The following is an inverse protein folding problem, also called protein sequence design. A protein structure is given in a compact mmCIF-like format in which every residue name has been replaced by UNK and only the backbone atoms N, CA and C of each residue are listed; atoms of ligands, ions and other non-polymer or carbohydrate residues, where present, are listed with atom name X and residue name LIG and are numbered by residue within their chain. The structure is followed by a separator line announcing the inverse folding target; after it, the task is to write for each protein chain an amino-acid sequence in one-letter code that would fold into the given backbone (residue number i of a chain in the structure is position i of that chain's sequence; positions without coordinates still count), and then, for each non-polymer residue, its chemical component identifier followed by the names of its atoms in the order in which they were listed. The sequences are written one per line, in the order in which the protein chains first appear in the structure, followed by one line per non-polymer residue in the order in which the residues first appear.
data_IF_448345882875
#
_entry.id   IF_448345882875
#
_cell.length_a   1.000
_cell.length_b   1.000
_cell.length_c   1.000
_cell.angle_alpha   90.00
_cell.angle_beta   90.00
_cell.angle_gamma   90.00
#
_symmetry.space_group_name_H-M   'P 1'
#
loop_
_entity.id
_entity.type
_entity.pdbx_description
1 polymer ?
#
# COMPACT_ATOMS: atom_id res chain seq x y z
N UNK A 1 30.38 -76.45 29.33
CA UNK A 1 31.50 -76.06 28.81
C UNK A 1 31.30 -74.33 28.17
N UNK A 2 31.88 -73.92 29.02
CA UNK A 2 32.23 -72.12 28.84
C UNK A 2 31.93 -71.52 27.64
N UNK A 3 30.81 -70.97 27.17
CA UNK A 3 31.07 -69.79 26.53
C UNK A 3 30.95 -68.65 26.93
N UNK A 4 32.08 -67.43 26.57
CA UNK A 4 32.67 -66.16 27.13
C UNK A 4 31.28 -65.65 26.16
N UNK A 5 30.58 -64.58 26.67
CA UNK A 5 30.09 -62.90 26.62
C UNK A 5 31.16 -62.06 25.69
N UNK A 6 30.87 -61.42 24.68
CA UNK A 6 31.57 -60.18 24.23
C UNK A 6 31.20 -59.48 24.44
N UNK A 7 30.97 -58.16 25.55
CA UNK A 7 30.30 -56.91 24.98
C UNK A 7 31.04 -55.90 24.03
N UNK A 8 30.29 -55.75 22.83
CA UNK A 8 30.60 -54.65 22.27
C UNK A 8 29.84 -53.06 22.39
N UNK A 9 30.74 -52.60 22.69
CA UNK A 9 30.54 -51.28 22.75
C UNK A 9 30.17 -50.42 21.57
N UNK A 10 29.23 -50.10 21.20
CA UNK A 10 28.39 -49.44 20.28
C UNK A 10 29.26 -47.80 20.29
N UNK A 11 29.49 -47.40 19.17
CA UNK A 11 30.62 -46.03 19.03
C UNK A 11 29.07 -45.29 18.31
N UNK A 12 28.40 -44.54 18.64
CA UNK A 12 27.52 -43.53 18.05
C UNK A 12 28.79 -42.23 17.14
N UNK A 13 28.64 -42.67 16.02
CA UNK A 13 29.23 -41.89 15.03
C UNK A 13 27.97 -41.01 14.61
N UNK A 14 27.99 -39.78 15.14
CA UNK A 14 27.34 -38.69 14.51
C UNK A 14 27.50 -37.85 13.62
N UNK A 15 26.65 -38.48 12.42
CA UNK A 15 27.16 -38.38 11.07
C UNK A 15 26.38 -36.64 11.41
N UNK A 16 27.35 -35.54 10.71
CA UNK A 16 27.22 -34.15 10.48
C UNK A 16 26.34 -34.42 9.09
N UNK A 17 25.00 -33.69 9.29
CA UNK A 17 24.36 -34.07 7.82
C UNK A 17 24.51 -32.73 7.46
N UNK A 18 25.30 -32.30 6.83
CA UNK A 18 26.02 -31.15 5.80
C UNK A 18 24.41 -30.60 5.05
N UNK A 19 22.96 -30.11 5.31
CA UNK A 19 22.58 -29.70 4.79
C UNK A 19 23.46 -28.99 3.68
N UNK A 20 23.13 -29.69 2.38
CA UNK A 20 23.14 -29.10 1.09
C UNK A 20 22.54 -27.66 0.96
N UNK A 21 22.73 -26.87 0.94
CA UNK A 21 21.56 -25.67 0.32
C UNK A 21 21.43 -26.04 -1.10
N UNK A 22 19.75 -26.29 -1.25
CA UNK A 22 19.15 -26.40 -2.60
C UNK A 22 20.07 -25.17 -3.44
N UNK A 23 20.50 -24.89 -4.57
CA UNK A 23 21.20 -23.89 -4.92
C UNK A 23 19.75 -24.27 -5.94
N UNK A 24 18.85 -22.74 -5.87
CA UNK A 24 18.08 -22.28 -6.58
C UNK A 24 18.08 -22.22 -7.89
N UNK A 25 17.91 -22.86 -8.86
CA UNK A 25 17.75 -22.55 -10.05
C UNK A 25 17.99 -21.45 -11.06
N UNK A 26 18.62 -21.29 -10.77
CA UNK A 26 18.41 -20.13 -11.42
C UNK A 26 18.17 -20.00 -13.03
N UNK A 27 16.43 -19.79 -13.21
CA UNK A 27 15.65 -19.27 -14.08
C UNK A 27 16.18 -18.38 -15.12
N UNK A 28 17.07 -19.02 -16.19
CA UNK A 28 17.42 -18.06 -16.99
C UNK A 28 15.99 -17.91 -18.07
N UNK A 29 16.14 -16.63 -18.56
CA UNK A 29 14.60 -16.69 -19.24
C UNK A 29 15.45 -15.27 -20.72
N UNK A 30 14.57 -15.80 -21.80
CA UNK A 30 15.18 -14.89 -23.01
C UNK A 30 14.36 -13.02 -22.86
N UNK A 31 15.27 -12.53 -22.99
CA UNK A 31 14.81 -11.06 -22.65
C UNK A 31 14.77 -10.63 -24.67
N UNK A 32 13.97 -10.08 -24.79
CA UNK A 32 13.56 -9.83 -26.04
C UNK A 32 13.35 -8.58 -26.23
N UNK A 33 14.86 -7.71 -27.37
CA UNK A 33 14.71 -6.23 -27.32
C UNK A 33 13.80 -5.32 -27.82
N UNK A 34 13.30 -4.12 -27.05
CA UNK A 34 12.10 -3.51 -27.45
C UNK A 34 12.11 -2.25 -27.70
N UNK A 35 11.35 -1.18 -28.17
CA UNK A 35 11.49 0.46 -27.73
C UNK A 35 10.19 0.55 -27.93
N UNK A 36 9.60 0.67 -26.83
CA UNK A 36 8.29 1.22 -26.26
C UNK A 36 7.27 2.07 -26.56
N UNK A 37 6.43 2.83 -27.29
CA UNK A 37 6.00 4.14 -27.06
C UNK A 37 5.36 4.22 -25.85
N UNK A 38 6.05 5.92 -24.88
CA UNK A 38 5.54 5.81 -23.92
C UNK A 38 4.91 7.38 -24.09
N UNK A 39 3.73 7.73 -23.45
CA UNK A 39 2.94 9.09 -23.85
C UNK A 39 3.15 9.56 -22.37
N UNK A 40 4.20 10.42 -21.78
CA UNK A 40 3.98 10.92 -20.60
C UNK A 40 3.70 12.28 -20.42
N UNK A 41 2.70 12.38 -19.55
CA UNK A 41 1.81 13.63 -19.38
C UNK A 41 1.34 14.08 -21.09
N UNK A 42 1.42 13.79 -21.87
CA UNK A 42 0.98 13.97 -23.18
C UNK A 42 2.10 13.87 -23.85
N UNK A 43 3.33 13.83 -23.59
CA UNK A 43 4.59 13.56 -24.66
C UNK A 43 5.23 12.66 -24.94
N UNK A 44 4.68 12.19 -26.13
CA UNK A 44 5.38 11.41 -26.71
C UNK A 44 6.84 10.87 -26.69
N UNK A 45 7.22 9.62 -26.28
CA UNK A 45 8.17 9.40 -26.58
C UNK A 45 8.72 7.85 -26.47
N UNK A 46 10.21 7.23 -26.86
CA UNK A 46 10.30 5.48 -26.93
C UNK A 46 11.60 5.44 -26.25
N UNK A 47 10.72 4.54 -25.26
CA UNK A 47 11.91 3.91 -24.24
C UNK A 47 12.31 2.82 -25.18
N UNK A 48 13.73 1.94 -24.59
CA UNK A 48 14.42 1.47 -24.91
C UNK A 48 14.33 0.38 -23.64
N UNK A 49 13.83 -0.97 -23.95
CA UNK A 49 13.44 -1.91 -23.04
C UNK A 49 13.45 -3.38 -23.38
N UNK A 50 13.29 -4.41 -22.57
CA UNK A 50 13.11 -5.56 -23.17
C UNK A 50 11.99 -6.46 -22.73
N UNK A 51 11.18 -7.27 -23.57
CA UNK A 51 9.91 -7.75 -23.04
C UNK A 51 10.54 -9.24 -23.23
N UNK A 52 9.98 -9.95 -21.68
CA UNK A 52 10.23 -10.92 -20.98
C UNK A 52 9.16 -11.67 -20.21
N UNK A 53 8.49 -12.94 -21.14
CA UNK A 53 7.17 -13.91 -20.83
C UNK A 53 5.90 -12.67 -21.10
N UNK A 54 6.19 -12.06 -22.36
CA UNK A 54 4.68 -10.57 -22.55
C UNK A 54 4.85 -9.48 -21.86
N UNK A 55 5.63 -9.40 -20.60
CA UNK A 55 6.03 -8.03 -19.69
C UNK A 55 7.22 -7.20 -20.61
N UNK A 56 7.17 -5.81 -20.52
CA UNK A 56 8.34 -5.15 -20.63
C UNK A 56 8.66 -4.58 -19.56
N UNK A 57 10.34 -4.90 -19.34
CA UNK A 57 10.88 -4.10 -18.54
C UNK A 57 12.05 -3.58 -18.99
N UNK A 58 12.38 -2.34 -18.10
CA UNK A 58 13.27 -0.51 -18.39
C UNK A 58 14.16 -0.91 -16.82
N UNK A 59 15.02 -0.65 -17.67
CA UNK A 59 16.38 -0.05 -16.79
C UNK A 59 16.22 0.96 -16.12
N UNK A 60 16.22 0.81 -14.76
CA UNK A 60 15.73 1.87 -13.36
C UNK A 60 16.33 3.42 -13.83
N UNK A 61 17.40 3.40 -14.45
CA UNK A 61 18.37 4.61 -14.64
C UNK A 61 17.39 5.24 -15.27
N UNK A 62 16.79 4.43 -16.76
CA UNK A 62 15.80 5.15 -18.29
C UNK A 62 14.77 5.79 -17.54
N UNK A 63 14.42 4.96 -16.46
CA UNK A 63 13.10 5.64 -15.86
C UNK A 63 13.29 6.62 -15.47
N UNK A 64 14.34 6.85 -14.46
CA UNK A 64 14.94 8.00 -13.74
C UNK A 64 15.21 9.13 -14.66
N UNK A 65 15.20 8.87 -16.01
CA UNK A 65 15.87 10.21 -16.63
C UNK A 65 14.37 10.73 -17.53
N UNK A 66 13.57 9.65 -18.07
CA UNK A 66 12.40 9.76 -18.33
C UNK A 66 11.80 10.64 -17.37
N UNK A 67 11.18 10.14 -16.02
CA UNK A 67 10.78 10.92 -14.96
C UNK A 67 11.12 12.29 -14.85
N UNK A 68 12.55 13.16 -15.07
CA UNK A 68 13.12 13.74 -14.69
C UNK A 68 13.83 14.65 -15.84
N UNK A 69 12.85 14.50 -17.13
CA UNK A 69 12.70 14.73 -18.95
C UNK A 69 11.07 15.52 -19.13
N UNK A 70 10.25 14.09 -18.45
CA UNK A 70 8.82 15.04 -18.79
C UNK A 70 7.77 14.87 -17.53
N UNK A 71 8.33 14.36 -16.50
CA UNK A 71 7.16 14.73 -15.66
C UNK A 71 7.21 16.42 -15.12
N UNK A 72 5.80 16.39 -15.35
CA UNK A 72 5.26 17.74 -14.35
C UNK A 72 5.71 18.54 -13.61
N UNK A 73 5.52 17.39 -12.56
CA UNK A 73 6.69 18.10 -11.20
C UNK A 73 7.62 17.65 -10.90
N UNK A 74 8.72 18.56 -10.89
CA UNK A 74 9.81 18.17 -9.97
C UNK A 74 9.58 17.28 -8.71
N UNK A 75 9.00 17.33 -7.92
CA UNK A 75 8.78 16.36 -6.52
C UNK A 75 9.28 15.00 -7.25
N UNK A 76 8.31 14.42 -8.25
CA UNK A 76 8.07 13.41 -8.38
C UNK A 76 9.97 12.83 -9.45
N UNK A 77 10.75 13.68 -9.35
CA UNK A 77 12.21 13.59 -9.70
C UNK A 77 12.77 13.01 -8.54
N UNK A 78 13.60 11.70 -8.94
CA UNK A 78 14.50 10.63 -8.20
C UNK A 78 15.89 10.18 -8.54
N UNK A 79 16.46 9.70 -7.75
CA UNK A 79 17.97 9.61 -7.82
C UNK A 79 17.96 8.45 -7.36
N UNK A 80 19.09 7.47 -7.62
CA UNK A 80 19.36 6.06 -7.29
C UNK A 80 20.27 6.05 -6.96
N UNK A 81 20.36 5.65 -4.98
CA UNK A 81 21.46 5.10 -4.17
C UNK A 81 21.18 3.58 -3.91
N UNK A 82 22.66 2.79 -4.35
CA UNK A 82 22.98 1.85 -4.59
C UNK A 82 24.24 1.06 -3.33
N UNK A 83 23.49 0.70 -2.31
CA UNK A 83 23.93 0.03 -1.09
C UNK A 83 24.41 -1.06 -1.25
N UNK A 84 26.18 -1.52 -1.68
CA UNK A 84 26.69 -2.40 -2.01
C UNK A 84 26.37 -3.62 -1.06
N UNK A 85 26.59 -3.58 0.39
CA UNK A 85 27.23 -4.46 1.74
C UNK A 85 25.33 -5.04 1.55
N UNK A 86 24.40 -4.31 1.35
CA UNK A 86 22.40 -5.15 1.41
C UNK A 86 22.27 -5.39 -0.01
N UNK A 87 22.99 -5.31 -0.87
CA UNK A 87 22.80 -5.31 -2.49
C UNK A 87 21.37 -4.43 -2.60
N UNK A 88 21.22 -3.35 -2.10
CA UNK A 88 20.13 -2.54 -2.27
C UNK A 88 19.73 -1.78 -3.18
N UNK A 89 19.24 -0.99 -3.98
CA UNK A 89 19.09 -0.12 -4.44
C UNK A 89 17.68 0.83 -3.80
N UNK A 90 18.01 2.28 -4.27
CA UNK A 90 16.92 2.77 -2.74
C UNK A 90 16.69 3.71 -4.00
N UNK A 91 15.78 3.73 -4.68
CA UNK A 91 14.84 5.35 -5.33
C UNK A 91 14.37 6.28 -3.99
N UNK A 92 15.37 7.32 -4.17
CA UNK A 92 15.49 8.50 -3.30
C UNK A 92 14.55 9.77 -4.16
N UNK A 93 13.64 10.21 -3.72
CA UNK A 93 12.40 11.18 -4.34
C UNK A 93 12.94 12.46 -3.58
N UNK A 94 12.67 13.67 -5.02
CA UNK A 94 12.94 15.06 -4.14
C UNK A 94 14.20 15.65 -4.75
N UNK A 95 14.93 14.70 -4.73
CA UNK A 95 16.57 15.07 -5.01
C UNK A 95 16.74 15.96 -6.00
N UNK A 96 15.32 16.46 -6.70
CA UNK A 96 16.14 17.12 -8.04
C UNK A 96 16.25 16.39 -9.32
N UNK A 97 16.67 17.04 -10.68
CA UNK A 97 16.66 16.09 -11.80
C UNK A 97 17.79 14.96 -11.94
N UNK A 98 17.65 13.74 -12.41
CA UNK A 98 18.35 13.10 -11.84
C UNK A 98 19.41 13.52 -13.01
N UNK A 99 20.69 13.92 -12.64
CA UNK A 99 22.07 14.22 -13.05
C UNK A 99 23.23 13.44 -12.84
N UNK A 100 23.16 12.40 -13.81
CA UNK A 100 24.76 11.34 -14.18
C UNK A 100 25.45 11.46 -15.10
N UNK A 101 26.19 12.84 -15.48
CA UNK A 101 27.40 12.97 -16.78
C UNK A 101 27.83 11.87 -16.94
N UNK A 102 28.49 11.34 -16.12
CA UNK A 102 29.16 10.10 -16.54
C UNK A 102 28.58 8.41 -17.17
N UNK A 103 27.54 9.05 -17.19
CA UNK A 103 26.26 7.73 -17.85
C UNK A 103 25.14 7.90 -18.79
N UNK A 104 25.63 9.73 -19.33
CA UNK A 104 24.91 10.09 -20.61
C UNK A 104 24.61 9.18 -21.72
N UNK A 105 25.40 7.90 -21.80
CA UNK A 105 25.47 6.71 -23.04
C UNK A 105 23.83 6.96 -23.16
N UNK A 106 23.00 6.69 -24.06
CA UNK A 106 21.73 6.44 -24.40
C UNK A 106 21.94 5.20 -24.81
N UNK A 107 21.40 4.53 -23.60
CA UNK A 107 20.66 3.10 -23.46
C UNK A 107 20.45 2.33 -24.97
N UNK A 108 21.19 1.43 -25.57
CA UNK A 108 20.32 0.72 -26.49
C UNK A 108 20.14 -0.54 -26.17
N UNK A 109 18.99 -1.31 -26.93
CA UNK A 109 18.91 -2.76 -26.74
C UNK A 109 19.70 -3.28 -27.53
N UNK A 110 19.60 -2.66 -28.71
CA UNK A 110 19.94 -3.32 -29.78
C UNK A 110 18.65 -4.20 -30.61
N UNK A 111 19.37 -5.13 -31.24
CA UNK A 111 18.14 -5.87 -31.95
C UNK A 111 18.25 -7.54 -31.65
N UNK A 112 19.50 -7.90 -30.80
CA UNK A 112 19.66 -9.30 -30.73
C UNK A 112 18.99 -9.78 -29.40
N UNK A 113 18.41 -10.74 -29.08
CA UNK A 113 18.09 -11.30 -28.06
C UNK A 113 19.34 -11.72 -27.07
N UNK A 114 18.76 -11.95 -25.69
CA UNK A 114 19.64 -11.45 -24.50
C UNK A 114 19.53 -12.64 -23.34
N UNK A 115 19.81 -12.77 -22.47
CA UNK A 115 19.64 -13.68 -21.65
C UNK A 115 19.56 -12.74 -20.07
N UNK A 116 18.58 -13.12 -19.53
CA UNK A 116 17.53 -12.18 -18.57
C UNK A 116 17.50 -13.20 -16.79
N UNK A 117 18.43 -12.76 -15.91
CA UNK A 117 18.52 -13.48 -14.88
C UNK A 117 17.80 -13.02 -13.68
N UNK A 118 16.99 -13.78 -13.11
CA UNK A 118 16.26 -12.84 -11.84
C UNK A 118 17.42 -12.23 -11.00
N UNK A 119 16.74 -10.92 -10.81
CA UNK A 119 17.82 -10.00 -10.27
C UNK A 119 17.49 -10.35 -8.52
N UNK A 120 18.47 -10.67 -7.74
CA UNK A 120 19.05 -10.66 -6.58
C UNK A 120 19.03 -9.27 -5.99
N UNK A 121 18.91 -8.22 -6.18
CA UNK A 121 18.79 -7.33 -6.02
C UNK A 121 17.24 -6.49 -5.24
N UNK A 122 17.45 -6.17 -4.36
CA UNK A 122 16.38 -5.20 -3.73
C UNK A 122 16.16 -4.03 -3.91
N UNK A 123 14.86 -3.42 -4.62
CA UNK A 123 14.89 -1.79 -4.97
C UNK A 123 13.96 -1.54 -3.60
N UNK A 124 13.47 -0.76 -3.24
CA UNK A 124 13.16 0.04 -2.05
C UNK A 124 13.01 1.71 -2.51
N UNK A 125 11.48 2.05 -2.16
CA UNK A 125 11.54 3.48 -2.41
C UNK A 125 11.50 4.41 -0.58
N UNK A 126 12.30 5.81 -1.02
CA UNK A 126 12.41 6.04 0.15
C UNK A 126 11.35 6.11 1.14
N UNK A 127 10.08 6.77 0.75
CA UNK A 127 8.48 7.23 0.86
C UNK A 127 7.80 6.04 1.31
N UNK A 128 8.97 4.88 1.10
CA UNK A 128 7.75 3.61 1.79
C UNK A 128 8.74 2.83 2.69
N UNK A 129 9.38 3.44 3.09
CA UNK A 129 9.93 2.91 4.21
C UNK A 129 9.51 2.40 5.79
N UNK A 130 9.27 1.02 5.72
CA UNK A 130 7.97 0.80 6.76
C UNK A 130 7.28 0.11 6.51
N UNK A 131 6.70 -0.01 4.94
CA UNK A 131 5.86 0.14 4.40
C UNK A 131 5.73 -1.32 3.66
N UNK A 132 6.69 -1.84 2.70
CA UNK A 132 6.72 -3.11 2.40
C UNK A 132 8.31 -3.16 2.37
N UNK A 133 8.82 -4.77 2.96
CA UNK A 133 9.74 -5.12 3.01
C UNK A 133 10.34 -5.76 1.30
N UNK A 134 9.03 -5.91 0.54
CA UNK A 134 9.16 -5.95 -0.50
C UNK A 134 9.92 -5.25 -1.90
N UNK A 135 10.03 -4.07 -1.44
CA UNK A 135 10.57 -3.06 -2.74
C UNK A 135 9.15 -3.06 -4.05
N UNK A 136 9.86 -2.69 -5.25
CA UNK A 136 9.05 -2.70 -6.50
C UNK A 136 9.13 -4.11 -7.26
N UNK A 137 9.57 -5.27 -6.35
CA UNK A 137 8.94 -6.74 -6.70
C UNK A 137 10.40 -6.81 -7.59
N UNK A 138 9.84 -8.11 -8.56
CA UNK A 138 11.08 -8.78 -9.32
C UNK A 138 11.18 -7.68 -10.70
N UNK A 139 12.84 -8.50 -10.32
CA UNK A 139 13.36 -7.72 -11.85
C UNK A 139 14.27 -8.55 -12.21
N UNK A 140 14.96 -7.96 -13.87
CA UNK A 140 15.91 -9.24 -14.29
C UNK A 140 17.38 -8.03 -14.28
N UNK A 141 18.09 -9.03 -14.41
CA UNK A 141 19.76 -8.43 -14.58
C UNK A 141 20.10 -9.16 -15.70
N UNK A 142 20.16 -8.11 -17.09
CA UNK A 142 20.52 -8.08 -18.64
C UNK A 142 21.63 -7.54 -18.55
N UNK A 143 22.94 -8.14 -19.00
CA UNK A 143 24.67 -7.43 -19.17
C UNK A 143 24.82 -6.47 -18.39
N UNK A 144 24.45 -6.88 -17.27
CA UNK A 144 25.27 -6.51 -16.29
C UNK A 144 24.48 -5.30 -15.24
N UNK A 145 22.94 -4.76 -15.85
CA UNK A 145 22.17 -4.07 -15.14
C UNK A 145 20.55 -4.78 -15.09
N UNK A 146 20.12 -3.51 -14.05
CA UNK A 146 19.10 -4.36 -13.60
C UNK A 146 17.58 -4.06 -14.16
N UNK A 147 16.33 -4.58 -14.52
CA UNK A 147 15.51 -3.96 -15.39
C UNK A 147 14.58 -4.34 -14.56
N UNK A 148 13.23 -3.76 -14.74
CA UNK A 148 11.83 -3.57 -13.82
C UNK A 148 10.58 -3.36 -14.64
N UNK A 149 9.47 -3.84 -13.99
CA UNK A 149 8.40 -3.64 -14.95
C UNK A 149 8.01 -2.01 -14.64
N UNK A 150 7.85 -1.59 -15.75
CA UNK A 150 7.44 0.25 -15.61
C UNK A 150 6.73 0.25 -14.55
N UNK A 151 5.35 -0.03 -14.56
CA UNK A 151 4.22 0.07 -13.64
C UNK A 151 4.58 -0.17 -12.47
N UNK A 152 5.56 -0.99 -11.42
CA UNK A 152 6.16 -1.43 -10.45
C UNK A 152 6.80 0.07 -10.40
N UNK A 153 7.23 0.60 -11.13
CA UNK A 153 8.17 2.00 -10.33
C UNK A 153 7.32 3.52 -10.28
N UNK A 154 6.92 3.52 -11.85
CA UNK A 154 5.68 4.64 -11.73
C UNK A 154 4.71 4.55 -10.80
N UNK A 155 3.62 3.58 -10.52
CA UNK A 155 3.35 3.00 -9.23
C UNK A 155 3.60 3.56 -7.85
N UNK A 156 4.34 3.07 -7.70
CA UNK A 156 5.63 3.71 -6.97
C UNK A 156 6.00 4.86 -6.03
N UNK A 157 5.94 5.46 -7.40
CA UNK A 157 6.26 6.87 -7.38
C UNK A 157 4.83 8.01 -7.35
N UNK A 158 3.81 7.05 -7.06
CA UNK A 158 2.47 7.94 -7.05
C UNK A 158 1.64 8.39 -8.65
N UNK A 159 2.69 7.66 -9.51
CA UNK A 159 2.06 8.28 -11.02
C UNK A 159 0.78 6.94 -11.30
N UNK A 160 0.06 7.27 -12.31
CA UNK A 160 -0.81 6.57 -12.91
C UNK A 160 -0.06 5.76 -14.16
N UNK A 161 -0.27 5.07 -14.77
CA UNK A 161 0.09 3.86 -15.74
C UNK A 161 -1.22 3.04 -16.78
N UNK A 162 -1.43 3.63 -17.48
CA UNK A 162 -2.30 3.10 -18.71
C UNK A 162 -1.78 2.38 -19.86
N UNK A 163 -2.19 1.20 -19.97
CA UNK A 163 -1.89 0.43 -21.43
C UNK A 163 -2.82 0.55 -22.51
N UNK A 164 -2.80 1.15 -23.82
CA UNK A 164 -3.52 1.03 -24.49
C UNK A 164 -2.86 -0.44 -25.72
N UNK A 165 -3.51 -1.27 -25.60
CA UNK A 165 -3.40 -2.99 -26.03
C UNK A 165 -3.18 -2.66 -27.54
N UNK A 166 -4.22 -1.75 -28.19
CA UNK A 166 -4.49 -1.78 -29.61
C UNK A 166 -3.49 -1.00 -30.09
N UNK A 167 -2.91 0.05 -29.46
CA UNK A 167 -2.07 1.04 -30.16
C UNK A 167 -0.63 1.00 -29.73
N UNK A 168 -0.56 -0.30 -28.55
CA UNK A 168 0.35 -0.59 -28.54
C UNK A 168 1.40 0.61 -27.71
N UNK A 169 0.78 1.52 -26.62
CA UNK A 169 1.17 2.48 -26.27
C UNK A 169 1.07 2.64 -24.90
N UNK A 170 1.87 2.75 -23.57
CA UNK A 170 2.34 3.29 -22.87
C UNK A 170 1.93 4.74 -21.99
N UNK A 171 0.74 5.00 -21.95
CA UNK A 171 0.37 6.40 -21.19
C UNK A 171 0.97 6.67 -19.81
N UNK A 172 1.39 7.45 -19.45
CA UNK A 172 2.01 7.74 -17.63
C UNK A 172 1.51 8.77 -17.64
N UNK A 173 0.75 9.18 -16.81
CA UNK A 173 0.27 10.19 -16.03
C UNK A 173 0.84 11.05 -14.49
N UNK A 174 1.26 11.84 -14.42
CA UNK A 174 1.65 12.26 -13.35
C UNK A 174 0.54 12.70 -12.82
N UNK A 175 0.07 12.38 -11.57
CA UNK A 175 -0.81 12.81 -11.00
C UNK A 175 -0.50 14.48 -10.36
N UNK A 176 -1.30 15.27 -10.19
CA UNK A 176 -0.85 15.99 -9.25
C UNK A 176 -0.54 15.33 -7.66
N UNK A 177 0.61 15.42 -6.86
CA UNK A 177 0.99 14.68 -6.00
C UNK A 177 0.18 15.60 -5.08
N UNK A 178 -0.86 14.93 -4.26
CA UNK A 178 -0.86 14.51 -3.27
C UNK A 178 0.21 15.14 -1.77
N UNK A 179 0.22 16.82 -1.99
CA UNK A 179 1.43 17.10 -1.09
C UNK A 179 0.98 16.73 0.60
N UNK A 180 2.24 15.91 1.01
CA UNK A 180 1.90 15.56 2.57
C UNK A 180 1.92 16.71 3.28
N UNK A 181 2.24 18.09 2.99
CA UNK A 181 2.07 19.20 4.30
C UNK A 181 0.39 19.97 3.56
N UNK A 182 -0.45 19.20 2.39
CA UNK A 182 -1.38 19.31 2.58
C UNK A 182 -2.48 19.13 3.86
N UNK A 183 -2.95 19.64 4.66
CA UNK A 183 -3.74 18.80 5.20
C UNK A 183 -4.61 18.08 5.08
N UNK A 184 -5.11 16.92 5.13
CA UNK A 184 -5.86 15.32 4.83
C UNK A 184 -7.40 16.15 5.53
N UNK A 185 -8.80 15.83 4.75
CA UNK A 185 -9.51 15.63 5.97
C UNK A 185 -9.82 14.58 6.09
N UNK A 186 -9.93 13.59 7.49
CA UNK A 186 -10.58 12.90 7.93
C UNK A 186 -12.04 13.39 8.01
N UNK A 187 -12.75 12.11 7.76
CA UNK A 187 -14.07 11.84 7.39
C UNK A 187 -14.24 11.26 7.86
N UNK A 188 -15.61 11.48 8.79
CA UNK A 188 -16.69 10.90 9.36
C UNK A 188 -16.55 9.49 10.40
N UNK A 189 -14.73 9.67 10.95
CA UNK A 189 -14.44 8.55 11.70
C UNK A 189 -15.95 8.25 12.98
N UNK A 190 -15.96 7.35 12.58
CA UNK A 190 -16.96 6.76 14.04
C UNK A 190 -16.65 6.00 14.83
N UNK A 191 -16.79 5.55 16.46
CA UNK A 191 -16.26 4.52 17.22
C UNK A 191 -17.84 3.99 18.03
N UNK A 192 -17.83 2.40 17.44
CA UNK A 192 -18.52 2.05 17.80
C UNK A 192 -17.99 0.93 19.23
N UNK A 193 -18.22 0.71 20.22
CA UNK A 193 -18.56 0.09 21.38
C UNK A 193 -19.20 -1.07 21.63
N UNK A 194 -18.96 -2.40 21.57
CA UNK A 194 -19.90 -3.98 22.38
C UNK A 194 -19.41 -4.56 22.88
N UNK A 195 -19.47 -3.66 24.46
CA UNK A 195 -19.10 -4.91 25.48
C UNK A 195 -19.91 -6.00 25.66
N UNK A 196 -19.41 -7.55 26.10
CA UNK A 196 -20.24 -8.62 26.59
C UNK A 196 -21.34 -7.81 27.14
N UNK A 197 -21.35 -6.60 28.11
CA UNK A 197 -22.20 -6.34 29.44
C UNK A 197 -22.05 -4.86 29.43
N UNK A 198 -23.14 -3.99 29.90
CA UNK A 198 -23.32 -3.11 30.13
C UNK A 198 -22.27 -2.42 30.89
N UNK A 199 -21.67 -1.22 30.57
CA UNK A 199 -19.84 -0.70 31.05
C UNK A 199 -19.62 0.46 30.78
N UNK A 200 -19.28 1.06 32.10
CA UNK A 200 -18.71 3.12 31.87
C UNK A 200 -17.02 2.45 31.28
N UNK A 201 -17.09 3.15 29.78
CA UNK A 201 -15.80 3.04 29.34
C UNK A 201 -15.27 4.72 28.72
N UNK A 202 -14.63 5.15 28.42
CA UNK A 202 -13.54 5.78 29.08
C UNK A 202 -12.75 5.99 27.78
N UNK A 203 -13.14 7.09 26.34
CA UNK A 203 -12.60 6.86 25.00
C UNK A 203 -11.89 8.44 24.90
N UNK A 204 -10.32 8.24 24.50
CA UNK A 204 -8.93 9.21 24.23
C UNK A 204 -8.97 9.16 23.18
N UNK A 205 -8.81 10.11 22.08
CA UNK A 205 -8.17 9.96 21.12
C UNK A 205 -6.87 11.15 21.15
N UNK A 206 -5.56 10.41 21.17
CA UNK A 206 -4.58 11.15 20.25
C UNK A 206 -4.22 11.27 18.91
N UNK A 207 -4.88 12.74 18.65
CA UNK A 207 -4.65 12.60 17.27
C UNK A 207 -3.77 13.61 16.76
N UNK A 208 -2.52 13.26 16.06
CA UNK A 208 -1.65 14.41 15.75
C UNK A 208 -2.47 15.26 14.20
N UNK A 209 -3.61 16.20 14.72
CA UNK A 209 -4.26 17.40 13.75
C UNK A 209 -4.89 18.25 14.88
N UNK A 210 -5.65 19.23 14.03
CA UNK A 210 -6.91 20.11 14.83
C UNK A 210 -8.65 18.90 14.61
N UNK A 211 -8.92 18.97 15.60
CA UNK A 211 -10.11 18.19 15.35
C UNK A 211 -10.99 19.29 15.18
N UNK A 212 -11.85 19.18 14.06
CA UNK A 212 -13.03 20.04 13.41
C UNK A 212 -14.19 19.66 13.82
N UNK A 213 -14.91 18.77 14.34
CA UNK A 213 -16.19 18.07 14.48
C UNK A 213 -16.05 17.35 15.63
N UNK A 214 -17.33 17.29 16.63
CA UNK A 214 -16.95 15.69 17.17
C UNK A 214 -18.63 15.79 18.01
N UNK A 215 -19.07 14.66 17.84
CA UNK A 215 -20.83 13.96 18.82
C UNK A 215 -20.70 12.82 19.28
N UNK A 216 -20.84 13.06 20.47
CA UNK A 216 -21.29 14.00 21.26
C UNK A 216 -19.53 14.64 21.26
N UNK A 217 -20.22 16.14 21.95
CA UNK A 217 -18.83 17.04 22.12
C UNK A 217 -17.61 16.43 22.60
N UNK A 218 -16.35 16.48 22.29
CA UNK A 218 -14.85 15.89 22.98
C UNK A 218 -14.39 16.82 23.61
N UNK A 219 -14.70 16.56 24.88
CA UNK A 219 -13.57 17.75 26.10
C UNK A 219 -11.82 16.94 26.33
N UNK A 220 -12.23 16.28 26.94
CA UNK A 220 -10.84 15.68 27.48
C UNK A 220 -10.39 14.40 27.12
N UNK A 221 -11.89 13.77 26.27
CA UNK A 221 -12.18 12.23 26.27
C UNK A 221 -13.57 12.16 25.76
N UNK A 222 -14.45 11.42 25.64
CA UNK A 222 -16.06 10.87 26.17
C UNK A 222 -16.02 9.61 27.18
N UNK A 223 -16.55 10.23 28.21
CA UNK A 223 -17.10 9.04 28.96
C UNK A 223 -18.64 8.83 28.66
N UNK A 224 -18.73 7.11 28.49
CA UNK A 224 -20.03 6.80 28.06
C UNK A 224 -20.41 5.47 28.82
N UNK A 225 -21.59 5.14 29.28
CA UNK A 225 -22.14 3.71 29.73
C UNK A 225 -22.59 3.07 28.23
N UNK A 226 -21.39 1.71 27.98
CA UNK A 226 -21.59 1.38 26.54
C UNK A 226 -22.89 0.35 26.91
N UNK A 227 -23.55 -0.05 26.05
CA UNK A 227 -24.29 -1.59 26.23
C UNK A 227 -23.72 -2.42 25.36
N UNK A 228 -24.28 -3.85 24.90
CA UNK A 228 -23.92 -4.67 24.42
C UNK A 228 -24.36 -4.94 23.10
N UNK A 229 -25.22 -3.90 22.66
CA UNK A 229 -25.68 -3.83 21.19
C UNK A 229 -25.26 -2.01 20.73
N UNK A 230 -24.63 -1.69 21.26
CA UNK A 230 -23.89 -0.72 20.97
C UNK A 230 -24.41 0.78 21.25
N UNK A 231 -25.44 0.55 22.09
CA UNK A 231 -25.79 2.12 22.71
C UNK A 231 -25.04 2.56 23.57
N UNK A 232 -25.12 3.82 23.49
CA UNK A 232 -23.66 4.75 24.27
C UNK A 232 -24.79 5.69 25.05
N UNK A 233 -24.61 5.93 26.29
CA UNK A 233 -25.07 7.08 27.44
C UNK A 233 -24.06 7.73 27.18
N UNK A 234 -24.17 9.03 27.12
CA UNK A 234 -22.72 10.07 27.23
C UNK A 234 -23.21 10.64 28.84
N UNK A 235 -22.04 10.81 29.94
CA UNK A 235 -21.81 11.22 30.94
C UNK A 235 -22.19 12.61 31.29
N UNK A 236 -22.08 13.20 29.70
CA UNK A 236 -21.87 14.74 30.23
C UNK A 236 -23.37 15.34 30.03
N UNK A 237 -24.10 15.19 29.05
CA UNK A 237 -25.09 15.31 28.51
C UNK A 237 -26.76 14.38 29.22
N UNK A 238 -26.31 13.10 29.26
CA UNK A 238 -27.07 11.75 29.75
C UNK A 238 -28.13 11.37 28.27
N UNK A 239 -27.48 11.62 26.84
CA UNK A 239 -28.33 11.63 26.06
C UNK A 239 -27.42 9.92 25.37
N UNK A 240 -28.50 9.65 24.75
CA UNK A 240 -28.13 7.81 23.64
C UNK A 240 -27.67 8.86 22.51
N UNK A 241 -26.55 7.80 22.04
CA UNK A 241 -25.90 7.83 21.14
C UNK A 241 -25.57 6.23 19.93
N UNK A 242 -25.60 6.22 19.08
CA UNK A 242 -25.31 5.14 18.53
C UNK A 242 -23.70 5.10 18.40
N UNK A 243 -23.05 6.22 18.45
CA UNK A 243 -21.48 6.15 18.27
C UNK A 243 -20.85 7.27 18.93
N UNK A 244 -19.41 7.04 18.77
CA UNK A 244 -18.76 8.54 18.99
C UNK A 244 -18.52 9.07 17.82
N UNK A 245 -18.70 9.99 17.17
CA UNK A 245 -18.10 10.94 15.99
C UNK A 245 -16.99 11.72 16.36
N UNK A 246 -16.09 12.16 14.91
CA UNK A 246 -15.27 13.01 14.84
C UNK A 246 -14.76 13.39 13.72
N UNK A 247 -14.37 14.70 13.11
CA UNK A 247 -13.76 14.95 12.20
C UNK A 247 -12.06 15.94 12.33
N UNK A 248 -11.49 15.60 11.28
CA UNK A 248 -10.27 16.63 11.87
C UNK A 248 -9.89 16.87 10.16
N UNK A 249 -8.68 17.95 10.71
CA UNK A 249 -7.77 18.34 9.80
C UNK A 249 -6.07 17.86 10.24
N UNK A 250 -5.39 16.81 9.23
CA UNK A 250 -4.27 16.33 9.82
C UNK A 250 -3.74 16.25 8.69
N UNK A 251 -2.09 15.47 8.72
CA UNK A 251 -1.35 14.75 8.14
C UNK A 251 -1.51 13.30 7.90
N UNK A 252 -1.74 12.95 6.70
CA UNK A 252 -2.15 11.75 6.55
C UNK A 252 -0.83 11.18 5.51
N UNK A 253 0.27 10.40 5.48
CA UNK A 253 0.55 9.48 4.26
C UNK A 253 -0.04 8.69 3.68
N UNK A 254 -0.92 9.04 2.34
CA UNK A 254 -1.79 8.12 1.87
C UNK A 254 -0.69 7.53 1.17
N UNK A 255 -0.98 6.05 0.97
CA UNK A 255 -0.47 4.52 0.31
C UNK A 255 -1.65 4.40 -0.70
N UNK A 256 -0.95 4.70 -2.34
CA UNK A 256 -1.95 4.10 -2.91
C UNK A 256 -1.29 2.88 -3.77
N UNK A 257 0.49 2.66 -3.29
CA UNK A 257 0.83 1.65 -3.92
C UNK A 257 0.18 0.10 -4.44
N UNK A 258 -0.61 -0.35 -2.82
CA UNK A 258 -1.99 -1.07 -3.36
C UNK A 258 -3.08 -0.99 -3.34
N UNK A 259 -3.97 -1.72 -3.80
CA UNK A 259 -5.81 -1.01 -3.30
C UNK A 259 -6.20 -1.70 -4.44
N UNK A 260 -7.61 -0.74 -5.19
CA UNK A 260 -8.26 -1.65 -5.62
C UNK A 260 -8.82 -0.59 -6.56
N UNK A 261 -9.21 -0.55 -8.39
CA UNK A 261 -9.60 0.47 -9.02
C UNK A 261 -11.05 -0.48 -9.50
N UNK A 262 -12.21 0.58 -8.72
CA UNK A 262 -13.38 0.24 -8.85
C UNK A 262 -14.19 1.01 -9.79
N UNK A 263 -15.41 0.75 -11.00
CA UNK A 263 -16.65 2.25 -11.66
C UNK A 263 -17.03 2.03 -10.80
N UNK A 264 -17.30 3.10 -10.85
CA UNK A 264 -18.12 4.29 -10.20
C UNK A 264 -19.30 3.37 -9.96
N UNK A 265 -20.57 2.69 -10.74
CA UNK A 265 -21.67 2.24 -10.58
C UNK A 265 -21.40 1.23 -9.92
N UNK A 266 -20.01 0.56 -9.54
CA UNK A 266 -20.14 -0.92 -9.03
C UNK A 266 -19.47 -0.65 -7.59
N UNK A 267 -19.21 0.48 -7.27
CA UNK A 267 -18.57 0.97 -5.63
C UNK A 267 -19.24 0.56 -4.46
N UNK A 268 -20.84 0.70 -5.01
CA UNK A 268 -22.12 0.03 -3.56
C UNK A 268 -21.51 -1.37 -2.90
N UNK A 269 -21.31 -2.46 -4.50
CA UNK A 269 -21.10 -4.10 -4.09
C UNK A 269 -20.20 -4.60 -3.93
N UNK A 270 -18.86 -3.30 -4.32
CA UNK A 270 -17.54 -3.65 -4.13
C UNK A 270 -17.57 -3.29 -2.66
N UNK A 271 -17.47 -2.44 -1.85
CA UNK A 271 -18.14 -1.81 -0.76
C UNK A 271 -18.46 -2.63 0.37
N UNK A 272 -19.68 -3.58 0.02
CA UNK A 272 -20.12 -4.02 0.89
C UNK A 272 -19.83 -5.33 1.08
N UNK A 273 -19.29 -5.95 -0.01
CA UNK A 273 -18.23 -7.04 0.00
C UNK A 273 -17.09 -6.92 0.69
N UNK A 274 -16.32 -5.90 0.54
CA UNK A 274 -14.78 -5.88 0.97
C UNK A 274 -15.03 -5.71 2.06
N UNK A 275 -16.11 -4.46 3.01
CA UNK A 275 -16.07 -3.84 4.42
C UNK A 275 -16.65 -5.36 5.27
N UNK A 276 -17.55 -6.02 4.55
CA UNK A 276 -18.25 -7.63 5.41
C UNK A 276 -16.96 -8.54 5.44
N UNK A 277 -16.08 -8.39 4.40
CA UNK A 277 -14.93 -9.61 4.59
C UNK A 277 -14.20 -9.13 5.58
N UNK A 278 -13.48 -7.64 6.06
CA UNK A 278 -13.32 -7.04 6.65
C UNK A 278 -13.51 -7.51 8.08
N UNK A 279 -14.83 -8.13 7.95
CA UNK A 279 -15.41 -7.89 9.58
C UNK A 279 -16.15 -6.87 9.94
N UNK A 280 -16.93 -5.75 9.26
CA UNK A 280 -17.92 -5.37 9.51
C UNK A 280 -19.21 -5.56 9.34
N UNK A 281 -20.54 -5.19 10.59
CA UNK A 281 -21.98 -5.84 10.13
C UNK A 281 -22.30 -5.25 9.43
N UNK A 282 -23.47 -5.65 8.86
CA UNK A 282 -24.62 -5.13 7.97
C UNK A 282 -24.67 -3.60 8.44
N UNK A 283 -24.81 -3.37 10.00
CA UNK A 283 -24.95 -1.62 10.52
C UNK A 283 -23.72 -0.67 9.96
N UNK A 284 -22.95 -1.58 10.46
CA UNK A 284 -21.73 -0.70 10.30
C UNK A 284 -21.27 -0.26 8.98
N UNK A 285 -21.29 -1.80 8.19
CA UNK A 285 -21.28 -0.62 6.53
C UNK A 285 -22.07 -0.43 5.59
N UNK A 286 -23.39 -0.50 6.29
CA UNK A 286 -24.45 0.21 5.49
C UNK A 286 -24.51 1.71 6.09
N UNK A 287 -23.67 2.13 7.19
CA UNK A 287 -23.77 3.44 7.80
C UNK A 287 -22.71 3.61 7.09
N UNK A 288 -21.30 3.16 6.39
CA UNK A 288 -20.06 3.67 5.72
C UNK A 288 -21.00 3.96 4.43
N UNK A 289 -21.33 2.89 3.89
CA UNK A 289 -21.37 3.06 2.50
C UNK A 289 -22.39 3.79 1.91
N UNK A 290 -23.56 4.30 2.89
CA UNK A 290 -24.58 5.57 2.91
C UNK A 290 -23.81 7.00 3.02
N UNK A 291 -22.43 6.91 3.72
CA UNK A 291 -22.11 8.21 3.83
C UNK A 291 -21.15 8.58 2.42
N UNK A 292 -20.47 7.36 1.85
CA UNK A 292 -19.41 7.56 0.97
C UNK A 292 -20.03 7.53 -0.60
N UNK A 293 -20.72 6.63 -0.62
CA UNK A 293 -21.68 6.18 -1.86
C UNK A 293 -21.89 7.69 -2.74
N UNK A 294 -22.58 9.01 -2.13
CA UNK A 294 -22.79 9.96 -2.97
C UNK A 294 -21.49 10.79 -3.99
N UNK A 295 -19.70 10.29 -2.99
CA UNK A 295 -18.47 10.70 -3.74
C UNK A 295 -18.03 10.29 -4.34
N UNK A 296 -18.61 8.82 -4.39
CA UNK A 296 -17.96 7.81 -5.42
C UNK A 296 -19.09 7.32 -6.59
N UNK A 297 -19.82 7.07 -6.76
CA UNK A 297 -20.94 6.25 -7.90
C UNK A 297 -20.74 7.11 -8.94
N UNK A 298 -20.79 8.45 -8.99
CA UNK A 298 -21.23 9.06 -10.47
C UNK A 298 -19.33 9.25 -11.26
N UNK A 299 -18.79 8.93 -10.32
CA UNK A 299 -17.02 9.03 -10.54
C UNK A 299 -17.25 7.75 -11.69
N UNK A 300 -16.24 7.93 -13.07
CA UNK A 300 -15.87 7.00 -13.97
C UNK A 300 -15.14 5.55 -13.60
N UNK A 301 -14.48 5.89 -12.42
CA UNK A 301 -13.55 4.76 -11.76
C UNK A 301 -12.79 5.99 -9.82
N UNK A 302 -12.80 4.60 -9.19
CA UNK A 302 -12.25 4.68 -8.02
C UNK A 302 -11.26 4.22 -7.64
N UNK A 303 -10.28 4.90 -7.42
CA UNK A 303 -8.92 4.33 -6.68
C UNK A 303 -9.19 4.50 -5.46
N UNK A 304 -9.03 3.03 -4.80
CA UNK A 304 -9.65 2.95 -3.33
C UNK A 304 -8.57 2.10 -3.08
N UNK A 305 -7.63 2.30 -1.38
CA UNK A 305 -6.76 1.76 -0.27
C UNK A 305 -7.85 2.01 0.72
N UNK A 306 -7.30 1.05 1.37
CA UNK A 306 -7.54 1.09 3.09
C UNK A 306 -6.05 1.51 4.10
N UNK A 307 -5.91 2.73 4.29
CA UNK A 307 -4.98 3.20 5.13
C UNK A 307 -5.06 2.09 6.88
N UNK A 308 -4.47 1.44 6.73
CA UNK A 308 -4.26 0.68 8.41
C UNK A 308 -3.18 1.13 9.14
N UNK A 309 -1.86 0.93 8.88
CA UNK A 309 -0.84 1.55 9.73
C UNK A 309 -0.83 3.29 9.76
N UNK A 310 -0.65 3.55 8.62
CA UNK A 310 -0.72 5.06 8.55
C UNK A 310 -1.54 5.78 9.22
N UNK A 311 -2.98 5.06 9.14
CA UNK A 311 -3.76 5.63 10.10
C UNK A 311 -3.76 5.49 11.09
N UNK A 312 -3.88 4.84 11.73
CA UNK A 312 -4.11 4.46 13.46
C UNK A 312 -2.52 4.78 13.90
N UNK A 313 -1.52 5.31 13.73
CA UNK A 313 -0.39 5.77 13.84
C UNK A 313 -0.98 7.64 13.82
N UNK A 314 -1.44 7.90 13.07
CA UNK A 314 -2.10 9.58 13.42
C UNK A 314 -3.19 10.01 14.22
N UNK A 315 -3.91 8.90 14.34
CA UNK A 315 -5.05 8.97 15.34
C UNK A 315 -5.55 7.53 16.16
N UNK A 316 -4.65 7.93 17.27
CA UNK A 316 -4.41 6.51 18.73
C UNK A 316 -5.77 6.53 19.25
N UNK A 317 -6.20 6.08 19.53
CA UNK A 317 -7.31 5.57 20.71
C UNK A 317 -6.62 5.05 21.80
N UNK A 318 -6.82 5.68 22.93
CA UNK A 318 -6.85 5.17 24.49
C UNK A 318 -7.88 5.13 24.83
N UNK A 319 -8.49 3.88 25.06
CA UNK A 319 -9.63 2.96 25.64
C UNK A 319 -9.72 2.00 26.87
N UNK A 320 -10.51 3.10 27.83
CA UNK A 320 -10.36 1.81 29.01
C UNK A 320 -11.72 1.57 29.45
N UNK A 321 -12.34 0.74 30.42
CA UNK A 321 -10.90 -0.84 30.10
C UNK A 321 -10.56 -1.12 28.26
N UNK A 322 -9.63 -1.25 28.28
CA UNK A 322 -9.07 -1.88 27.20
C UNK A 322 -9.95 -2.95 26.69
N UNK A 323 -10.09 -2.57 25.09
CA UNK A 323 -11.05 -3.64 24.35
C UNK A 323 -10.57 -4.47 24.17
N UNK A 324 -10.83 -5.81 23.96
CA UNK A 324 -10.24 -7.48 23.82
C UNK A 324 -9.97 -7.51 22.34
N UNK A 325 -10.89 -6.66 21.24
CA UNK A 325 -10.52 -6.31 20.03
C UNK A 325 -10.75 -4.81 19.24
N UNK A 326 -10.14 -4.96 18.71
CA UNK A 326 -9.96 -3.44 17.84
C UNK A 326 -9.91 -3.22 16.06
N UNK A 327 -11.04 -2.90 15.83
CA UNK A 327 -11.06 -2.68 14.28
C UNK A 327 -11.14 -1.11 13.55
N UNK A 328 -10.31 -1.14 13.18
CA UNK A 328 -10.22 0.25 12.59
C UNK A 328 -9.90 -0.10 10.81
N UNK A 329 -11.01 0.41 10.07
CA UNK A 329 -11.00 0.93 8.49
C UNK A 329 -11.08 2.74 8.42
N UNK A 330 -9.92 2.65 7.63
CA UNK A 330 -9.57 4.13 6.83
C UNK A 330 -9.66 4.00 5.27
N UNK A 331 -10.38 4.28 4.60
CA UNK A 331 -10.37 4.51 3.53
C UNK A 331 -9.56 5.74 2.97
N UNK A 332 -8.61 5.46 1.71
CA UNK A 332 -8.63 6.61 1.46
C UNK A 332 -8.79 6.14 -0.45
N UNK A 333 -9.88 7.32 -1.03
CA UNK A 333 -10.42 7.21 -2.74
C UNK A 333 -9.68 8.63 -2.83
N UNK A 334 -9.64 8.31 -4.43
CA UNK A 334 -9.35 9.34 -5.62
C UNK A 334 -10.20 8.66 -6.95
N UNK A 335 -10.97 10.00 -7.19
CA UNK A 335 -11.80 9.76 -8.45
C UNK A 335 -10.65 9.44 -9.90
N UNK A 336 -11.03 8.91 -10.50
CA UNK A 336 -10.03 8.78 -11.87
C UNK A 336 -11.27 8.66 -12.98
N UNK A 337 -10.70 9.13 -14.08
CA UNK A 337 -11.11 9.25 -15.52
C UNK A 337 -11.18 8.01 -15.86
N UNK A 338 -10.14 7.16 -15.88
CA UNK A 338 -10.24 6.07 -16.75
C UNK A 338 -9.08 4.85 -16.05
N UNK A 339 -9.43 3.57 -15.86
CA UNK A 339 -8.48 2.69 -14.68
C UNK A 339 -7.08 3.07 -14.89
N UNK A 340 -6.82 2.35 -13.82
CA UNK A 340 -5.24 2.29 -13.55
C UNK A 340 -4.59 1.10 -13.14
N UNK A 341 -3.82 0.61 -13.73
CA UNK A 341 -3.13 -0.74 -13.02
C UNK A 341 -2.39 -0.67 -11.15
N UNK A 342 -3.05 -1.46 -10.18
CA UNK A 342 -2.74 -1.19 -9.17
C UNK A 342 -2.62 -2.49 -8.78
N UNK A 343 -1.56 -2.78 -7.90
CA UNK A 343 -1.44 -3.79 -6.56
C UNK A 343 -2.58 -4.36 -5.76
N UNK A 344 -3.41 -5.29 -6.37
CA UNK A 344 -4.49 -5.66 -5.10
C UNK A 344 -4.12 -5.81 -4.01
N UNK A 345 -4.30 -4.88 -3.19
CA UNK A 345 -4.48 -4.63 -1.65
C UNK A 345 -4.78 -6.37 -0.92
N UNK A 346 -4.29 -6.41 0.23
CA UNK A 346 -4.18 -7.75 1.15
C UNK A 346 -4.98 -7.21 2.35
N UNK A 347 -6.34 -7.56 2.30
CA UNK A 347 -7.38 -7.25 3.84
C UNK A 347 -7.06 -8.37 4.16
N UNK A 348 -7.18 -8.15 5.58
CA UNK A 348 -7.09 -9.45 6.48
C UNK A 348 -8.56 -9.43 6.82
N UNK A 349 -9.14 -10.52 7.59
CA UNK A 349 -10.43 -10.58 8.28
C UNK A 349 -10.12 -10.35 9.57
N UNK A 350 -11.10 -9.77 10.31
CA UNK A 350 -11.06 -9.86 11.14
C UNK A 350 -12.52 -10.17 12.37
N UNK A 351 -11.81 -10.87 13.43
CA UNK A 351 -12.60 -11.39 14.33
C UNK A 351 -13.26 -11.20 15.44
N UNK A 352 -14.36 -10.25 16.01
CA UNK A 352 -14.72 -9.89 17.28
C UNK A 352 -14.73 -10.95 17.91
N UNK A 353 -13.98 -10.73 19.85
CA UNK A 353 -13.98 -11.70 20.72
C UNK A 353 -13.82 -10.01 21.98
N UNK A 354 -14.78 -11.17 22.93
CA UNK A 354 -15.15 -9.98 23.80
C UNK A 354 -15.37 -8.42 23.70
N UNK A 355 -15.21 -7.70 24.40
CA UNK A 355 -15.43 -6.00 24.30
C UNK A 355 -14.78 -5.62 23.41
N UNK A 356 -15.20 -5.49 22.06
CA UNK A 356 -15.24 -5.30 20.55
C UNK A 356 -15.18 -3.66 20.23
N UNK A 357 -14.19 -3.26 19.42
CA UNK A 357 -14.25 -1.56 19.55
C UNK A 357 -14.25 -1.75 17.82
N UNK A 358 -14.75 -0.98 17.01
CA UNK A 358 -14.90 -0.96 15.72
C UNK A 358 -15.55 0.64 15.61
N UNK A 359 -14.18 1.01 14.81
CA UNK A 359 -14.16 2.45 13.98
C UNK A 359 -13.85 2.26 12.78
N UNK A 360 -14.72 3.30 11.57
CA UNK A 360 -14.17 3.41 10.39
C UNK A 360 -14.55 4.69 10.06
N UNK A 361 -14.04 5.30 8.65
CA UNK A 361 -13.64 6.60 8.57
C UNK A 361 -12.72 6.63 6.96
N UNK A 362 -12.73 7.84 6.57
CA UNK A 362 -11.50 8.04 5.42
C UNK A 362 -11.83 8.87 5.15
N UNK A 363 -11.21 9.41 3.92
CA UNK A 363 -10.90 10.83 3.27
C UNK A 363 -10.71 10.34 1.56
N UNK A 364 -11.65 11.41 0.77
CA UNK A 364 -11.00 11.64 -0.32
C UNK A 364 -9.64 12.47 -1.08
N UNK A 365 -9.06 11.85 -1.85
CA UNK A 365 -7.47 12.64 -2.06
C UNK A 365 -7.83 12.87 -3.56
N UNK A 366 -7.34 14.12 -3.59
CA UNK A 366 -7.84 15.13 -5.26
C UNK A 366 -6.22 14.92 -6.22
#
# INVERSE_FOLDING_TARGET
MKGFALCMAAVFLMGNTVYAAEKTEIKEKTAIPVHQTVVWDGTETQMPGYNIDGYTYFRLRDVAKMVSAYAADEKSYFDLDYQKETNTISIVTGKGKYMDPAREKVFDVGTEEKKAFLADTTVVVDRLKGLTDKGIGEGYVIDGYNFYKLGRIVGALGMQMNWCKEENVVEIVSLPKWDPNEPVVYRKPVIYLYPEKTMDVSVKLDYAGDLTVTYPTYQDGWQVTAQPDGTLTNHADGLEYSYLFWEGNGQLDVDFSEGFVIKGEDTAAFLQKTLSDMGLTPKEYNDFIVYWLPYMQDNAYNLISFQQENYTQQAKLDIQPAPDSVLRVFMAFRPLEKPVEVTPQKLQPFERNGFTVVEWGGTEVK
#
